data_IF_461156724649
#
_entry.id   IF_461156724649
#
_cell.length_a   1.000
_cell.length_b   1.000
_cell.length_c   1.000
_cell.angle_alpha   90.00
_cell.angle_beta   90.00
_cell.angle_gamma   90.00
#
_symmetry.space_group_name_H-M   'P 1'
#
loop_
_entity.id
_entity.type
_entity.pdbx_description
1 polymer ?
#
# COMPACT_ATOMS: atom_id res chain seq x y z
N UNK A 1 -3.87 41.87 3.76
CA UNK A 1 -5.02 40.43 4.36
C UNK A 1 -4.55 39.00 3.73
N UNK A 2 -3.80 38.94 4.79
CA UNK A 2 -3.69 37.51 5.26
C UNK A 2 -4.45 36.50 5.01
N UNK A 3 -4.60 35.46 3.84
CA UNK A 3 -5.24 34.38 3.97
C UNK A 3 -4.74 33.37 4.47
N UNK A 4 -5.13 33.14 6.29
CA UNK A 4 -4.66 32.00 6.40
C UNK A 4 -5.52 31.00 6.06
N UNK A 5 -4.55 30.04 4.85
CA UNK A 5 -5.04 28.24 4.94
C UNK A 5 -5.10 27.76 5.90
N UNK A 6 -5.72 27.70 7.13
CA UNK A 6 -5.96 26.35 7.59
C UNK A 6 -6.19 25.43 6.77
N UNK A 7 -5.29 24.52 6.60
CA UNK A 7 -4.70 23.27 6.32
C UNK A 7 -5.60 22.85 7.29
N UNK A 8 -7.06 22.10 7.75
CA UNK A 8 -8.08 21.67 8.31
C UNK A 8 -7.44 20.01 7.42
N UNK A 9 -6.86 19.46 8.68
CA UNK A 9 -6.91 17.57 8.19
C UNK A 9 -8.23 17.12 8.28
N UNK A 10 -8.96 17.34 7.14
CA UNK A 10 -9.77 16.73 6.83
C UNK A 10 -8.85 16.21 5.02
N UNK A 11 -9.21 15.11 4.68
CA UNK A 11 -8.62 13.99 3.21
C UNK A 11 -9.75 15.22 2.53
N UNK A 12 -9.02 16.03 2.33
CA UNK A 12 -9.90 16.85 1.22
C UNK A 12 -10.06 16.04 -0.11
N UNK A 13 -11.20 15.54 -0.68
CA UNK A 13 -11.41 15.00 -1.57
C UNK A 13 -11.80 16.21 -2.63
N UNK A 14 -11.23 16.96 -3.19
CA UNK A 14 -11.28 17.71 -4.19
C UNK A 14 -11.83 17.28 -5.19
N UNK A 15 -13.10 16.97 -5.56
CA UNK A 15 -13.26 16.31 -6.83
C UNK A 15 -13.76 17.49 -7.62
N UNK A 16 -12.79 17.11 -9.04
CA UNK A 16 -12.79 18.48 -10.06
C UNK A 16 -14.24 18.96 -10.44
N UNK A 17 -14.34 20.41 -9.98
CA UNK A 17 -15.74 21.00 -11.16
C UNK A 17 -15.76 20.68 -12.25
N UNK A 18 -16.94 20.29 -12.66
CA UNK A 18 -17.44 20.35 -14.00
C UNK A 18 -17.58 21.42 -14.73
N UNK A 19 -16.73 22.22 -15.43
CA UNK A 19 -16.88 23.97 -15.83
C UNK A 19 -17.56 23.47 -17.14
N UNK A 20 -19.28 24.27 -16.70
CA UNK A 20 -20.43 24.57 -17.83
C UNK A 20 -19.14 25.81 -18.52
N UNK A 21 -19.21 25.86 -19.60
CA UNK A 21 -18.85 26.75 -20.69
C UNK A 21 -19.98 27.62 -20.70
N UNK A 22 -19.57 28.75 -19.86
CA UNK A 22 -19.97 30.43 -19.95
C UNK A 22 -18.93 31.08 -20.61
N UNK A 23 -19.59 31.67 -21.59
CA UNK A 23 -18.86 32.77 -22.62
C UNK A 23 -18.28 34.08 -21.69
N UNK A 24 -17.35 34.53 -22.36
CA UNK A 24 -16.72 35.43 -21.55
C UNK A 24 -15.34 36.00 -20.92
N UNK A 25 -14.67 36.35 -21.90
CA UNK A 25 -13.13 37.07 -21.78
C UNK A 25 -11.90 36.17 -21.27
N UNK A 26 -11.06 36.16 -22.29
CA UNK A 26 -10.02 36.31 -22.46
C UNK A 26 -9.06 36.50 -21.39
N UNK A 27 -8.19 36.30 -20.44
CA UNK A 27 -7.20 36.03 -19.40
C UNK A 27 -6.22 34.96 -19.96
N UNK A 28 -5.53 35.12 -20.99
CA UNK A 28 -4.39 34.25 -21.11
C UNK A 28 -4.04 33.93 -19.99
N UNK A 29 -3.96 32.86 -18.85
CA UNK A 29 -3.66 32.05 -18.15
C UNK A 29 -1.79 31.55 -18.86
N UNK A 30 -1.39 31.43 -18.72
CA UNK A 30 0.17 31.00 -19.25
C UNK A 30 -0.21 29.28 -18.67
N UNK A 31 -0.69 28.33 -19.34
CA UNK A 31 -0.51 27.17 -18.35
C UNK A 31 0.77 26.98 -19.23
N UNK A 32 1.28 26.81 -18.41
CA UNK A 32 3.10 26.00 -18.32
C UNK A 32 3.01 24.66 -18.30
N UNK A 33 3.15 24.27 -19.77
CA UNK A 33 2.78 22.67 -19.19
C UNK A 33 4.01 22.35 -18.64
N UNK A 34 3.28 21.83 -17.37
CA UNK A 34 4.25 20.68 -16.23
C UNK A 34 4.05 19.69 -17.36
N UNK A 35 5.74 19.29 -18.23
CA UNK A 35 5.79 17.93 -18.44
C UNK A 35 6.14 17.43 -17.35
N UNK A 36 5.38 16.37 -16.67
CA UNK A 36 5.58 15.59 -15.55
C UNK A 36 6.70 14.80 -16.15
N UNK A 37 7.68 15.12 -15.18
CA UNK A 37 9.10 14.48 -14.54
C UNK A 37 9.01 13.35 -14.13
N UNK A 38 9.46 12.29 -14.68
CA UNK A 38 9.92 10.70 -13.83
C UNK A 38 10.23 10.96 -12.13
N UNK A 39 9.19 10.36 -11.35
CA UNK A 39 9.81 10.11 -9.93
C UNK A 39 10.84 9.37 -9.98
N UNK A 40 12.19 9.60 -9.69
CA UNK A 40 13.10 9.15 -10.08
C UNK A 40 13.16 7.77 -8.54
N UNK A 41 13.65 6.98 -8.75
CA UNK A 41 13.50 5.94 -7.96
C UNK A 41 15.20 6.47 -6.50
N UNK A 42 13.99 6.41 -5.07
CA UNK A 42 15.09 7.07 -4.58
C UNK A 42 16.22 5.81 -4.01
N UNK A 43 16.47 5.90 -2.75
CA UNK A 43 17.53 4.91 -2.33
C UNK A 43 17.13 3.56 -2.62
N UNK A 44 17.13 2.24 -3.54
CA UNK A 44 16.81 1.24 -3.58
C UNK A 44 16.28 0.52 -1.95
N UNK A 45 15.33 -0.18 -2.69
CA UNK A 45 14.92 -1.10 -1.12
C UNK A 45 16.16 -2.13 -1.46
N UNK A 46 16.62 -2.54 -0.26
CA UNK A 46 17.63 -3.72 -0.61
C UNK A 46 16.94 -5.25 -0.64
N UNK A 47 17.65 -6.30 -1.45
CA UNK A 47 16.46 -7.02 -1.83
C UNK A 47 16.50 -7.90 -0.70
N UNK A 48 15.04 -8.86 -0.26
CA UNK A 48 15.83 -9.39 1.12
C UNK A 48 16.47 -10.67 0.95
N UNK A 49 17.10 -11.59 1.70
CA UNK A 49 17.74 -12.68 1.33
C UNK A 49 16.81 -13.59 2.14
N UNK A 50 15.87 -12.98 2.74
CA UNK A 50 14.40 -13.90 2.65
C UNK A 50 13.50 -13.09 2.83
N UNK A 51 13.00 -13.12 2.09
CA UNK A 51 10.72 -12.85 1.67
C UNK A 51 10.62 -14.47 2.23
N UNK A 52 10.49 -14.86 3.06
CA UNK A 52 9.31 -16.16 3.48
C UNK A 52 8.43 -15.89 2.07
N UNK A 53 8.29 -16.88 1.21
CA UNK A 53 7.78 -17.47 0.65
C UNK A 53 6.00 -16.82 0.47
N UNK A 54 5.97 -15.24 -0.13
CA UNK A 54 4.74 -14.80 0.06
C UNK A 54 4.32 -15.32 -1.27
N UNK A 55 2.87 -16.45 -0.86
CA UNK A 55 2.52 -16.89 -2.17
C UNK A 55 1.65 -15.98 -3.15
N UNK A 56 1.94 -15.74 -4.30
CA UNK A 56 1.41 -14.88 -5.50
C UNK A 56 -0.32 -14.85 -5.39
N UNK A 57 -1.01 -13.50 -4.92
CA UNK A 57 -1.97 -13.25 -4.83
C UNK A 57 -2.86 -14.31 -6.44
N UNK A 58 -3.53 -15.03 -5.76
CA UNK A 58 -4.06 -15.97 -6.80
C UNK A 58 -5.24 -14.90 -7.75
N UNK A 59 -4.63 -14.84 -9.15
CA UNK A 59 -5.03 -13.69 -10.34
C UNK A 59 -6.82 -14.54 -10.18
N UNK A 60 -8.40 -13.73 -10.10
CA UNK A 60 -8.73 -13.90 -10.32
C UNK A 60 -9.32 -14.42 -11.80
N UNK A 61 -9.88 -15.98 -11.68
CA UNK A 61 -9.55 -16.51 -12.93
C UNK A 61 -10.99 -16.03 -13.40
N UNK A 62 -11.39 -15.87 -14.98
CA UNK A 62 -12.28 -16.10 -15.89
C UNK A 62 -12.65 -16.69 -15.47
N UNK A 63 -13.99 -17.05 -15.36
CA UNK A 63 -14.73 -18.34 -15.32
C UNK A 63 -15.09 -18.17 -16.70
N UNK A 64 -15.08 -18.82 -17.38
CA UNK A 64 -15.86 -19.93 -18.69
C UNK A 64 -16.56 -21.08 -18.22
N UNK A 65 -17.75 -20.31 -18.09
CA UNK A 65 -19.06 -21.23 -18.29
C UNK A 65 -18.77 -22.26 -19.34
N UNK A 66 -19.21 -24.28 -18.93
CA UNK A 66 -19.26 -24.87 -19.71
C UNK A 66 -19.64 -25.95 -19.16
N UNK A 67 -20.84 -26.52 -18.97
CA UNK A 67 -22.00 -27.82 -19.00
C UNK A 67 -21.06 -28.80 -18.23
N UNK A 68 -21.94 -29.58 -17.82
CA UNK A 68 -22.37 -30.95 -17.87
C UNK A 68 -21.56 -32.17 -17.80
N UNK A 69 -21.78 -33.50 -16.88
CA UNK A 69 -21.98 -34.70 -16.43
C UNK A 69 -21.49 -35.52 -16.00
N UNK A 70 -22.51 -35.71 -14.44
CA UNK A 70 -23.24 -36.59 -14.34
C UNK A 70 -22.21 -38.21 -14.13
N UNK A 71 -22.81 -38.70 -12.79
CA UNK A 71 -22.12 -40.44 -12.29
C UNK A 71 -21.00 -40.53 -11.81
N UNK A 72 -21.45 -41.01 -10.62
CA UNK A 72 -21.26 -42.69 -10.21
C UNK A 72 -19.93 -42.91 -8.93
N UNK A 73 -21.09 -42.98 -7.83
CA UNK A 73 -21.09 -44.57 -6.84
C UNK A 73 -19.77 -44.55 -6.18
N UNK A 74 -19.90 -45.00 -5.00
CA UNK A 74 -19.97 -45.63 -4.36
C UNK A 74 -17.90 -46.37 -3.26
N UNK A 75 -17.85 -46.28 -2.21
CA UNK A 75 -17.20 -47.51 -1.86
C UNK A 75 -15.83 -47.61 -0.91
N UNK A 76 -16.11 -47.06 0.23
CA UNK A 76 -15.98 -48.36 1.15
C UNK A 76 -14.69 -48.82 1.64
N UNK A 77 -14.41 -48.57 2.87
CA UNK A 77 -13.80 -49.71 4.09
C UNK A 77 -12.55 -49.18 4.50
N UNK A 78 -12.41 -49.10 5.97
CA UNK A 78 -11.55 -50.01 7.14
C UNK A 78 -10.03 -49.65 6.82
N UNK A 79 -9.61 -49.42 7.98
CA UNK A 79 -8.65 -50.20 8.10
C UNK A 79 -7.66 -49.48 9.62
N UNK A 80 -8.16 -49.60 10.71
CA UNK A 80 -7.87 -49.84 12.04
C UNK A 80 -6.15 -50.57 12.30
N UNK A 81 -5.51 -49.70 13.06
CA UNK A 81 -4.36 -50.49 14.31
C UNK A 81 -2.79 -49.70 14.13
N UNK A 82 -2.64 -49.63 15.32
CA UNK A 82 -1.86 -49.98 16.04
C UNK A 82 -0.17 -49.43 16.17
N UNK A 83 0.12 -48.93 17.41
CA UNK A 83 0.52 -48.77 18.33
C UNK A 83 1.79 -48.88 18.77
N UNK A 84 2.41 -48.29 19.65
CA UNK A 84 3.43 -48.62 20.68
C UNK A 84 4.86 -48.24 19.89
N UNK A 85 6.01 -47.32 20.75
CA UNK A 85 6.36 -47.18 21.60
C UNK A 85 7.58 -47.06 21.96
N UNK A 86 7.80 -45.77 23.44
CA UNK A 86 9.30 -46.23 24.34
C UNK A 86 10.23 -45.57 23.88
N UNK A 87 10.74 -44.64 24.30
CA UNK A 87 12.00 -44.46 25.42
C UNK A 87 13.22 -44.29 24.63
N UNK A 88 13.90 -43.19 25.24
CA UNK A 88 15.47 -43.20 26.30
C UNK A 88 16.20 -42.61 26.30
N UNK A 89 16.84 -41.91 27.06
CA UNK A 89 18.12 -41.14 27.50
C UNK A 89 18.59 -40.05 27.21
N UNK A 90 18.96 -39.49 27.96
CA UNK A 90 20.45 -38.43 28.10
C UNK A 90 21.70 -38.82 27.31
N UNK A 91 22.05 -37.71 26.80
CA UNK A 91 23.57 -37.09 27.43
C UNK A 91 23.77 -36.02 27.86
N UNK A 92 24.36 -35.12 28.82
CA UNK A 92 24.93 -34.42 29.21
C UNK A 92 26.24 -34.11 27.79
N UNK A 93 26.63 -32.87 27.51
CA UNK A 93 28.03 -32.76 27.38
C UNK A 93 28.53 -31.14 26.96
N UNK A 94 28.51 -30.72 28.41
CA UNK A 94 29.83 -29.26 28.17
C UNK A 94 31.08 -29.42 26.95
N UNK A 95 30.95 -28.39 26.54
CA UNK A 95 32.47 -27.95 26.18
C UNK A 95 32.41 -26.53 25.36
N UNK A 96 32.95 -25.59 26.09
CA UNK A 96 33.30 -24.09 25.70
C UNK A 96 34.59 -23.98 24.65
N UNK A 97 34.46 -23.08 24.01
CA UNK A 97 35.35 -22.31 23.62
C UNK A 97 35.14 -21.83 21.85
N UNK A 98 35.69 -20.36 21.67
CA UNK A 98 35.85 -20.01 20.49
C UNK A 98 34.97 -19.26 19.43
N UNK A 99 34.83 -17.92 19.67
CA UNK A 99 34.59 -17.29 19.04
C UNK A 99 35.49 -16.98 18.13
N UNK A 100 35.71 -17.03 17.06
CA UNK A 100 36.24 -16.40 16.27
C UNK A 100 35.99 -14.70 16.07
N UNK A 101 36.71 -13.50 16.48
CA UNK A 101 36.10 -12.43 16.07
C UNK A 101 36.52 -12.64 14.53
N UNK A 102 35.11 -12.75 13.59
CA UNK A 102 35.48 -12.06 12.30
C UNK A 102 35.49 -10.61 11.83
N UNK A 103 36.59 -10.23 11.78
CA UNK A 103 36.61 -8.86 10.90
C UNK A 103 35.80 -8.09 10.16
N UNK A 104 35.67 -6.94 11.10
CA UNK A 104 34.78 -5.66 10.75
C UNK A 104 35.37 -5.42 9.18
N UNK A 105 34.59 -6.25 7.88
CA UNK A 105 34.67 -6.14 7.03
C UNK A 105 33.45 -5.10 6.36
N UNK A 106 33.76 -3.90 5.61
CA UNK A 106 32.92 -2.63 5.73
C UNK A 106 32.06 -2.96 4.55
N UNK A 107 30.70 -3.02 4.70
CA UNK A 107 29.77 -3.40 3.72
C UNK A 107 28.52 -3.02 4.74
N UNK A 108 28.34 -1.53 4.71
CA UNK A 108 27.82 -0.70 5.54
C UNK A 108 26.04 -0.53 4.62
N UNK A 109 25.54 -1.55 4.16
CA UNK A 109 24.27 -1.48 3.69
C UNK A 109 23.06 -1.91 4.84
N UNK A 110 21.84 -1.88 4.83
CA UNK A 110 20.99 -2.46 5.57
C UNK A 110 20.64 -3.61 5.13
N UNK A 111 20.96 -4.97 5.74
CA UNK A 111 20.50 -6.23 5.52
C UNK A 111 19.04 -6.59 5.63
N UNK A 112 18.34 -6.48 6.11
CA UNK A 112 17.10 -5.79 6.26
C UNK A 112 15.69 -5.36 5.90
N UNK A 113 14.64 -5.06 5.30
CA UNK A 113 13.55 -4.42 5.39
C UNK A 113 13.56 -3.37 6.55
N UNK A 114 13.64 -3.79 7.57
CA UNK A 114 13.67 -3.34 9.16
C UNK A 114 14.50 -2.30 9.24
N UNK A 115 15.70 -2.77 8.85
CA UNK A 115 17.01 -1.71 9.22
C UNK A 115 16.95 -0.89 7.96
N UNK A 116 16.58 -0.87 6.87
CA UNK A 116 16.17 0.27 6.00
C UNK A 116 15.28 1.27 6.59
N UNK A 117 14.13 0.80 6.78
CA UNK A 117 13.11 1.32 7.15
C UNK A 117 13.35 2.36 8.35
N UNK A 118 14.07 1.72 9.36
CA UNK A 118 14.98 2.14 10.45
C UNK A 118 15.58 3.44 10.18
N UNK A 119 16.46 3.32 9.61
CA UNK A 119 17.58 4.48 8.60
C UNK A 119 16.95 5.25 8.04
N UNK A 120 15.97 5.47 6.94
CA UNK A 120 15.45 5.79 5.86
C UNK A 120 14.21 7.07 7.24
N UNK A 121 13.68 6.44 7.70
CA UNK A 121 12.85 7.15 8.67
C UNK A 121 12.94 8.76 9.21
N UNK A 122 14.62 8.96 9.89
CA UNK A 122 14.95 9.59 10.35
C UNK A 122 15.43 11.09 9.60
N UNK A 123 15.37 10.27 8.34
CA UNK A 123 16.25 11.18 7.21
C UNK A 123 14.47 11.80 6.20
N UNK A 124 13.71 10.90 5.99
CA UNK A 124 12.34 11.18 5.39
C UNK A 124 11.37 11.92 5.91
N UNK A 125 11.41 11.59 7.26
CA UNK A 125 9.99 12.04 8.32
C UNK A 125 9.05 11.42 8.07
N UNK A 126 9.03 9.90 7.35
CA UNK A 126 8.15 9.28 7.53
C UNK A 126 8.62 8.33 8.68
N UNK A 127 7.34 7.45 9.09
CA UNK A 127 7.96 6.00 10.43
C UNK A 127 7.90 5.03 9.83
N UNK A 128 9.12 4.43 10.49
CA UNK A 128 9.89 3.20 10.00
C UNK A 128 8.57 2.29 9.80
N UNK A 129 7.61 1.71 10.77
CA UNK A 129 6.49 0.94 9.89
C UNK A 129 5.92 0.75 8.94
N UNK A 130 5.60 2.61 8.44
CA UNK A 130 5.13 2.60 7.43
C UNK A 130 6.27 2.65 5.72
N UNK A 131 7.23 3.18 6.15
CA UNK A 131 8.43 2.55 5.22
C UNK A 131 8.08 1.39 4.61
N UNK A 132 8.15 0.04 5.99
CA UNK A 132 8.48 -1.40 5.87
C UNK A 132 7.40 -1.97 5.17
N UNK A 133 6.26 -1.03 5.27
CA UNK A 133 5.15 -1.76 4.34
C UNK A 133 5.27 -1.10 2.86
N UNK A 134 5.50 0.38 2.98
CA UNK A 134 5.77 0.60 1.17
C UNK A 134 6.66 -0.43 0.80
N UNK A 135 8.16 -0.53 1.19
CA UNK A 135 9.23 -0.94 0.78
C UNK A 135 8.76 -2.46 0.31
N UNK A 136 8.16 -2.95 1.09
CA UNK A 136 7.48 -4.30 1.21
C UNK A 136 6.40 -4.45 -0.35
N UNK A 137 5.50 -3.39 -0.65
CA UNK A 137 5.14 -3.43 -1.86
C UNK A 137 5.52 -3.52 -2.69
N UNK A 138 6.88 -2.45 -3.01
CA UNK A 138 7.55 -2.10 -3.72
C UNK A 138 8.15 -3.50 -4.33
N UNK A 139 8.93 -3.87 -3.62
CA UNK A 139 9.64 -5.28 -3.70
C UNK A 139 8.76 -6.60 -3.83
N UNK A 140 7.94 -6.55 -3.63
CA UNK A 140 6.64 -7.44 -3.96
C UNK A 140 6.53 -7.35 -5.83
N UNK A 141 5.63 -5.84 -5.53
CA UNK A 141 5.38 -5.51 -7.22
C UNK A 141 6.27 -5.63 -8.56
N UNK A 142 8.14 -5.59 -8.13
CA UNK A 142 9.05 -5.53 -8.30
C UNK A 142 9.35 -6.99 -8.90
N UNK A 143 8.86 -7.71 -7.83
CA UNK A 143 9.11 -9.69 -8.19
C UNK A 143 8.32 -9.95 -9.06
N UNK A 144 6.79 -9.61 -8.90
CA UNK A 144 5.61 -10.00 -9.98
C UNK A 144 5.20 -9.14 -11.15
N UNK A 145 5.32 -7.97 -10.86
CA UNK A 145 5.07 -6.85 -12.01
C UNK A 145 5.68 -6.26 -12.66
N UNK A 146 7.51 -6.48 -12.51
CA UNK A 146 8.60 -5.95 -12.83
C UNK A 146 8.22 -4.27 -13.86
N UNK A 147 7.69 -4.47 -14.56
CA UNK A 147 6.78 -4.12 -16.01
C UNK A 147 6.27 -2.32 -15.21
N UNK A 148 5.63 -2.41 -14.02
CA UNK A 148 4.63 -1.29 -13.72
C UNK A 148 5.71 -0.02 -13.44
N UNK A 149 7.06 -0.54 -12.24
CA UNK A 149 8.27 0.11 -11.91
C UNK A 149 7.52 1.19 -10.62
N UNK A 150 6.59 0.36 -9.82
CA UNK A 150 6.02 1.34 -8.75
C UNK A 150 7.19 1.54 -7.61
N UNK A 151 7.30 2.71 -7.22
CA UNK A 151 8.17 3.21 -6.02
C UNK A 151 7.47 3.35 -4.67
N UNK A 152 8.36 2.91 -3.41
CA UNK A 152 7.86 3.20 -2.10
C UNK A 152 8.04 4.96 -2.06
N UNK A 153 8.37 5.30 -2.73
CA UNK A 153 8.17 7.12 -2.28
C UNK A 153 6.87 7.40 -3.24
N UNK A 154 6.35 6.90 -4.37
CA UNK A 154 5.10 7.33 -4.21
C UNK A 154 4.18 6.81 -3.73
N UNK A 155 3.88 5.56 -2.95
CA UNK A 155 3.19 5.04 -1.90
C UNK A 155 3.01 5.82 -0.94
N UNK A 156 4.44 6.43 -0.05
CA UNK A 156 4.78 7.15 0.55
C UNK A 156 4.49 8.61 0.42
N UNK A 157 4.26 9.13 -0.55
CA UNK A 157 3.53 10.47 -1.01
C UNK A 157 2.28 10.27 -0.90
N UNK A 158 1.50 8.82 -1.33
CA UNK A 158 0.01 8.63 -1.25
C UNK A 158 -0.38 8.87 0.38
N UNK A 159 0.49 7.72 0.85
CA UNK A 159 0.06 7.70 2.64
C UNK A 159 0.12 8.85 3.38
N UNK A 160 1.35 10.01 3.32
CA UNK A 160 1.05 11.45 4.06
C UNK A 160 -0.05 12.06 3.82
N UNK A 161 -1.00 11.71 2.20
CA UNK A 161 -1.95 13.08 2.38
C UNK A 161 -3.11 12.19 2.88
N UNK A 162 -3.55 10.88 2.44
CA UNK A 162 -4.23 9.91 2.89
C UNK A 162 -4.69 9.76 4.63
N UNK A 163 -3.29 9.77 4.86
CA UNK A 163 -4.11 9.63 6.20
C UNK A 163 -2.58 10.14 7.15
N UNK A 164 -1.59 10.71 7.07
CA UNK A 164 -0.22 11.03 7.97
C UNK A 164 0.60 9.71 8.20
N UNK A 165 0.69 8.91 6.86
CA UNK A 165 1.03 7.17 7.08
C UNK A 165 -0.07 6.75 8.53
N UNK A 166 -0.78 6.84 8.09
CA UNK A 166 -1.95 5.96 9.45
C UNK A 166 -1.51 6.93 10.96
N UNK A 167 -1.26 8.50 11.00
CA UNK A 167 -1.49 9.38 11.88
C UNK A 167 -3.04 10.17 11.92
N UNK A 168 -3.70 9.78 11.54
CA UNK A 168 -4.53 10.73 11.33
C UNK A 168 -5.97 10.96 11.90
N UNK A 169 -5.96 11.98 12.71
CA UNK A 169 -7.51 12.36 13.57
C UNK A 169 -7.03 11.93 14.79
N UNK A 170 -5.41 11.87 15.02
CA UNK A 170 -4.99 10.94 16.43
C UNK A 170 -4.71 9.57 16.60
N UNK A 171 -4.75 9.09 15.13
CA UNK A 171 -4.86 8.01 15.57
C UNK A 171 -3.17 7.69 15.82
N UNK A 172 -2.58 6.73 16.35
CA UNK A 172 -1.16 6.18 16.32
C UNK A 172 -1.17 4.86 15.72
N UNK A 173 -0.32 4.81 14.22
CA UNK A 173 0.27 3.36 13.68
C UNK A 173 0.81 2.59 14.63
N UNK A 174 0.60 1.44 14.72
CA UNK A 174 1.18 0.51 16.10
C UNK A 174 2.18 -0.20 14.95
N UNK A 175 2.79 -0.98 15.90
CA UNK A 175 3.64 -1.71 15.48
C UNK A 175 3.38 -2.89 14.74
N UNK A 176 1.90 -3.79 14.84
CA UNK A 176 1.61 -4.22 14.55
C UNK A 176 1.06 -3.65 13.05
N UNK A 177 1.09 -2.31 12.93
CA UNK A 177 0.77 -1.79 11.29
C UNK A 177 -0.46 -1.32 11.40
N UNK A 178 -1.36 -1.40 12.40
CA UNK A 178 -2.81 -1.24 12.67
C UNK A 178 -2.72 0.86 13.43
N UNK A 179 -3.50 1.59 12.86
CA UNK A 179 -3.76 2.19 13.79
C UNK A 179 -4.76 2.30 14.09
N UNK A 180 -4.58 2.85 15.35
CA UNK A 180 -5.22 2.64 16.84
C UNK A 180 -5.81 4.90 17.43
N UNK A 181 -6.86 4.80 17.15
CA UNK A 181 -8.38 4.36 16.68
C UNK A 181 -8.13 4.25 15.17
N UNK A 182 -8.98 3.42 14.76
CA UNK A 182 -9.29 3.18 13.23
C UNK A 182 -9.49 4.30 12.56
N UNK A 183 -8.88 4.27 11.01
CA UNK A 183 -8.97 5.38 9.81
C UNK A 183 -10.45 5.14 9.14
N UNK A 184 -11.63 6.18 9.63
CA UNK A 184 -12.42 6.13 8.80
C UNK A 184 -12.40 7.50 8.21
N UNK A 185 -12.99 7.79 7.01
CA UNK A 185 -12.88 8.86 6.18
C UNK A 185 -14.86 9.74 6.49
N UNK A 186 -15.24 10.93 5.86
CA UNK A 186 -16.48 10.83 6.15
C UNK A 186 -17.27 10.22 4.95
N UNK A 187 -18.52 10.50 4.94
CA UNK A 187 -19.69 9.80 4.26
C UNK A 187 -19.41 10.46 2.40
N UNK A 188 -19.54 9.57 2.05
CA UNK A 188 -19.08 10.04 0.66
C UNK A 188 -21.03 10.19 0.47
N UNK A 189 -21.94 11.18 0.64
CA UNK A 189 -22.77 11.54 0.40
C UNK A 189 -23.24 12.23 -0.70
N UNK A 190 -21.84 13.19 -1.40
CA UNK A 190 -22.58 14.49 -2.37
C UNK A 190 -22.95 15.30 -1.76
N UNK A 191 -22.26 15.70 -0.60
CA UNK A 191 -22.34 16.94 -0.45
C UNK A 191 -21.31 17.87 -0.87
N UNK A 192 -21.58 19.66 -0.26
CA UNK A 192 -20.16 20.30 -0.86
C UNK A 192 -18.79 19.83 -1.22
N UNK A 193 -18.17 19.44 -2.46
CA UNK A 193 -16.89 19.34 -2.63
C UNK A 193 -16.73 17.55 -2.26
N UNK A 194 -17.77 16.86 -2.23
CA UNK A 194 -17.82 15.79 -1.88
C UNK A 194 -18.75 14.81 -2.84
N UNK A 195 -17.85 13.61 -3.06
CA UNK A 195 -18.47 12.85 -4.82
C UNK A 195 -19.69 12.05 -3.62
N UNK A 196 -20.58 11.70 -4.12
CA UNK A 196 -21.25 10.58 -3.76
C UNK A 196 -21.37 9.19 -4.31
N UNK A 197 -21.44 8.16 -3.10
CA UNK A 197 -20.84 7.01 -3.34
C UNK A 197 -21.99 6.21 -2.81
N UNK A 198 -23.18 5.62 -3.31
CA UNK A 198 -23.56 4.87 -2.26
C UNK A 198 -22.82 3.88 -1.79
N UNK A 199 -23.48 3.16 -0.71
CA UNK A 199 -22.74 2.02 0.10
C UNK A 199 -22.79 0.72 -0.52
N UNK A 200 -21.85 0.26 -0.88
CA UNK A 200 -21.13 -1.00 -1.68
C UNK A 200 -20.42 -2.36 -0.90
N UNK A 201 -20.26 -1.72 0.34
CA UNK A 201 -20.07 -3.43 1.58
C UNK A 201 -21.15 -3.20 2.43
N UNK A 202 -22.57 -3.01 2.50
CA UNK A 202 -23.16 -3.08 3.45
C UNK A 202 -23.00 -2.45 5.28
N UNK A 203 -21.48 -1.79 5.30
CA UNK A 203 -21.05 -0.92 6.29
C UNK A 203 -19.89 -2.01 6.60
N UNK A 204 -19.74 -3.36 6.00
CA UNK A 204 -18.59 -3.97 6.07
C UNK A 204 -17.36 -3.29 6.97
N UNK A 205 -16.65 -2.69 6.08
CA UNK A 205 -15.47 -1.97 6.44
C UNK A 205 -15.78 -0.56 7.16
N UNK A 206 -16.22 -0.12 7.35
CA UNK A 206 -16.70 1.64 7.05
C UNK A 206 -17.95 1.83 8.62
N UNK A 207 -18.57 1.07 8.83
CA UNK A 207 -19.64 0.94 9.31
C UNK A 207 -21.23 1.95 8.99
N UNK A 208 -21.23 2.62 7.57
CA UNK A 208 -21.63 3.14 7.22
C UNK A 208 -22.82 2.49 6.17
N UNK A 209 -23.84 2.35 6.35
CA UNK A 209 -24.90 1.12 5.29
C UNK A 209 -25.22 2.37 4.34
N UNK A 210 -25.10 3.70 4.21
CA UNK A 210 -26.19 4.57 3.45
C UNK A 210 -25.02 4.93 2.40
N UNK A 211 -23.83 5.43 2.48
CA UNK A 211 -22.59 5.46 1.89
C UNK A 211 -21.25 4.96 2.06
N UNK A 212 -20.56 4.71 1.16
CA UNK A 212 -19.45 4.30 1.43
C UNK A 212 -18.58 5.75 2.02
N UNK A 213 -17.33 4.53 3.29
CA UNK A 213 -16.96 5.94 2.98
C UNK A 213 -14.89 5.36 3.11
N UNK A 214 -14.07 6.35 2.81
CA UNK A 214 -12.95 5.64 2.87
C UNK A 214 -12.28 5.18 4.12
N UNK A 215 -11.30 4.15 3.83
CA UNK A 215 -10.77 3.38 5.18
C UNK A 215 -9.31 3.11 5.08
N UNK A 216 -8.77 2.78 6.45
CA UNK A 216 -7.50 2.80 6.44
C UNK A 216 -6.91 3.64 6.27
N UNK A 217 -5.32 2.93 6.19
CA UNK A 217 -3.88 4.58 5.97
C UNK A 217 -3.87 4.83 4.88
N UNK A 218 -4.54 3.98 3.98
CA UNK A 218 -4.40 4.38 2.47
C UNK A 218 -6.04 5.26 1.64
N UNK A 219 -6.77 4.88 2.85
CA UNK A 219 -7.68 5.44 2.53
C UNK A 219 -8.39 4.92 1.25
N UNK A 220 -8.45 3.56 1.40
CA UNK A 220 -9.29 2.80 0.19
C UNK A 220 -11.12 3.41 0.52
N UNK A 221 -11.68 3.33 -0.54
CA UNK A 221 -13.28 2.67 -0.69
C UNK A 221 -13.42 1.36 -0.71
N UNK A 222 -14.86 0.90 0.00
CA UNK A 222 -14.99 -0.29 0.10
C UNK A 222 -15.17 -1.43 -1.25
N UNK A 223 -15.66 -0.30 -2.45
CA UNK A 223 -15.57 -1.12 -3.88
C UNK A 223 -14.58 -1.34 -4.43
N UNK A 224 -13.15 -0.17 -4.10
CA UNK A 224 -11.88 -0.37 -4.70
C UNK A 224 -11.31 -1.61 -3.75
N UNK A 225 -11.68 -1.35 -2.53
CA UNK A 225 -11.36 -2.56 -1.85
C UNK A 225 -11.44 -4.13 -2.11
N UNK A 226 -12.80 -4.19 -2.83
CA UNK A 226 -13.06 -5.71 -2.79
C UNK A 226 -12.54 -6.02 -4.30
N UNK A 227 -12.28 -5.09 -4.68
CA UNK A 227 -11.49 -5.36 -6.33
C UNK A 227 -9.91 -5.41 -6.05
N UNK A 228 -9.81 -5.17 -5.46
CA UNK A 228 -7.19 -4.62 -5.21
C UNK A 228 -7.03 -5.31 -3.67
N UNK A 229 -7.69 -5.08 -3.25
CA UNK A 229 -7.45 -5.78 -1.37
C UNK A 229 -6.92 -7.03 -2.05
N UNK A 230 -5.61 -6.97 -0.79
CA UNK A 230 -5.00 -8.51 -0.94
C UNK A 230 -4.20 -8.41 0.67
N UNK A 231 -3.72 -9.71 1.51
CA UNK A 231 -2.83 -10.03 2.49
C UNK A 231 -1.79 -9.44 2.04
N UNK A 232 -1.34 -9.16 2.75
CA UNK A 232 0.51 -8.83 2.53
C UNK A 232 1.16 -9.30 4.04
N UNK A 233 0.20 -8.83 5.13
CA UNK A 233 1.25 -9.15 6.39
C UNK A 233 0.91 -10.51 6.62
N UNK A 234 0.53 -11.55 5.72
CA UNK A 234 0.30 -12.91 6.19
C UNK A 234 -0.85 -13.50 7.54
N UNK A 235 -1.65 -12.39 7.94
CA UNK A 235 -2.68 -12.85 9.18
C UNK A 235 -3.34 -13.66 8.59
N UNK A 236 -4.03 -13.90 7.48
CA UNK A 236 -4.87 -14.63 6.27
C UNK A 236 -5.91 -14.06 6.29
N UNK A 237 -6.14 -12.34 6.69
CA UNK A 237 -6.88 -11.85 5.62
C UNK A 237 -6.88 -10.40 4.98
N UNK A 238 -7.11 -10.04 4.27
CA UNK A 238 -6.85 -8.81 3.86
C UNK A 238 -7.91 -7.86 4.79
N UNK A 239 -7.16 -6.81 5.14
CA UNK A 239 -7.66 -5.47 5.93
C UNK A 239 -7.16 -4.17 5.56
N UNK A 240 -8.02 -3.73 4.86
CA UNK A 240 -7.64 -2.05 4.86
C UNK A 240 -7.23 -1.31 6.00
N UNK A 241 -7.72 -1.38 7.11
CA UNK A 241 -6.79 -0.74 8.15
C UNK A 241 -5.63 -1.27 8.17
N UNK A 242 -5.18 -2.76 8.07
CA UNK A 242 -3.72 -3.05 8.40
C UNK A 242 -2.70 -2.11 7.03
N UNK A 243 -1.76 -1.81 7.31
CA UNK A 243 -0.68 -0.64 6.23
C UNK A 243 -0.29 -1.43 5.64
N UNK A 244 0.38 -2.98 5.67
CA UNK A 244 0.83 -3.71 4.77
C UNK A 244 0.00 -4.23 3.71
N UNK A 245 -1.07 -4.37 4.27
CA UNK A 245 -2.42 -4.85 2.95
C UNK A 245 -2.90 -3.55 2.03
N UNK A 246 -3.29 -2.96 2.67
CA UNK A 246 -2.86 -1.33 2.09
C UNK A 246 -1.77 -0.83 1.00
N UNK A 247 -0.95 -1.16 1.68
CA UNK A 247 0.24 -0.28 0.50
C UNK A 247 0.39 -1.48 -0.39
N UNK A 248 0.22 -2.98 -0.19
CA UNK A 248 0.49 -3.75 -1.62
C UNK A 248 -1.04 -3.67 -2.42
N UNK A 249 -2.13 -3.63 -2.22
CA UNK A 249 -3.08 -3.59 -2.62
C UNK A 249 -3.48 -2.23 -3.39
N UNK A 250 -2.43 -0.36 -2.81
CA UNK A 250 -2.43 0.50 -3.35
C UNK A 250 -1.55 0.51 -4.34
N UNK A 251 -0.41 -0.21 -4.58
CA UNK A 251 0.50 -0.40 -5.34
C UNK A 251 -0.03 -1.51 -6.76
N UNK A 252 -1.08 -2.70 -6.31
CA UNK A 252 -1.50 -3.17 -7.24
C UNK A 252 -2.74 -2.21 -8.35
N UNK A 253 -3.34 -1.49 -7.29
CA UNK A 253 -4.19 -0.62 -8.13
C UNK A 253 -3.81 0.28 -9.20
N UNK A 254 -2.64 0.68 -8.65
CA UNK A 254 -1.56 1.73 -9.36
C UNK A 254 -0.70 1.62 -10.57
N UNK A 255 -0.76 -0.07 -10.58
CA UNK A 255 -0.34 -0.78 -11.45
C UNK A 255 -1.10 -1.87 -12.16
N UNK A 256 -2.62 -1.22 -12.47
CA UNK A 256 -3.52 -1.76 -12.68
C UNK A 256 -3.69 -0.74 -14.27
N UNK A 257 -4.02 -1.66 -15.40
CA UNK A 257 -4.31 -1.31 -16.48
C UNK A 257 -3.61 -1.49 -17.31
N UNK A 258 -1.54 -2.03 -17.23
CA UNK A 258 -0.34 -1.86 -17.33
C UNK A 258 0.31 -0.70 -17.47
N UNK A 259 0.36 0.05 -16.49
CA UNK A 259 0.61 1.35 -16.43
C UNK A 259 2.06 1.02 -15.96
N UNK A 260 2.86 1.73 -16.61
CA UNK A 260 4.60 1.95 -16.33
C UNK A 260 4.70 3.55 -15.17
N UNK A 261 4.80 3.11 -14.02
CA UNK A 261 5.39 4.09 -13.31
C UNK A 261 6.41 4.78 -12.89
N UNK A 262 7.31 4.18 -13.80
CA UNK A 262 8.48 4.94 -14.62
C UNK A 262 8.53 6.23 -15.47
N UNK A 263 7.29 5.95 -16.29
CA UNK A 263 7.19 7.02 -17.33
C UNK A 263 6.18 7.97 -16.59
N UNK A 264 6.22 8.91 -17.19
CA UNK A 264 5.13 10.45 -16.32
C UNK A 264 3.86 10.06 -16.75
N UNK A 265 3.79 9.38 -18.14
CA UNK A 265 2.18 9.37 -18.24
C UNK A 265 1.82 8.40 -17.56
N UNK A 266 2.15 7.19 -17.62
CA UNK A 266 1.68 6.05 -16.39
C UNK A 266 1.86 6.29 -14.88
N UNK A 267 2.52 7.45 -14.68
CA UNK A 267 2.67 7.72 -13.31
C UNK A 267 1.69 8.27 -13.04
N UNK A 268 1.18 9.86 -14.11
CA UNK A 268 -0.03 10.47 -13.48
C UNK A 268 -1.07 10.07 -13.36
N UNK A 269 -1.46 9.15 -14.62
CA UNK A 269 -2.52 7.87 -14.74
C UNK A 269 -2.90 7.26 -13.65
N UNK A 270 -1.61 6.85 -12.97
CA UNK A 270 -1.87 6.19 -12.06
C UNK A 270 -2.58 6.84 -10.40
N UNK A 271 -1.76 7.71 -10.63
CA UNK A 271 -1.87 8.60 -9.31
C UNK A 271 -3.31 9.49 -9.39
N UNK A 272 -3.71 9.80 -10.84
CA UNK A 272 -5.25 10.34 -11.23
C UNK A 272 -6.41 9.36 -10.64
N UNK A 273 -6.07 8.29 -11.08
CA UNK A 273 -6.98 6.96 -10.91
C UNK A 273 -7.43 6.96 -9.63
N UNK A 274 -6.28 7.33 -8.09
CA UNK A 274 -6.55 7.07 -7.16
C UNK A 274 -7.18 8.47 -6.83
N UNK A 275 -6.68 9.12 -7.05
CA UNK A 275 -7.68 11.14 -6.87
C UNK A 275 -7.40 11.70 -7.87
N UNK A 276 -8.87 11.65 -8.46
CA UNK A 276 -8.88 12.35 -10.07
C UNK A 276 -8.92 14.20 -9.68
N UNK A 277 -7.73 14.11 -9.09
CA UNK A 277 -7.63 15.60 -8.84
C UNK A 277 -6.43 16.06 -9.37
N UNK A 278 -6.10 17.05 -10.34
CA UNK A 278 -4.21 17.82 -10.64
C UNK A 278 -3.64 17.95 -9.51
N UNK A 279 -4.31 18.43 -8.43
CA UNK A 279 -3.78 20.02 -7.25
C UNK A 279 -3.37 18.31 -6.46
N UNK A 280 -4.00 17.37 -5.96
CA UNK A 280 -3.34 16.10 -5.45
C UNK A 280 -2.47 15.31 -6.29
N UNK A 281 -2.48 15.17 -7.69
CA UNK A 281 -1.25 14.61 -8.04
C UNK A 281 0.02 15.35 -7.97
N UNK A 282 -0.24 16.85 -7.92
CA UNK A 282 1.13 17.60 -7.91
C UNK A 282 1.68 17.58 -6.45
N UNK A 283 1.19 17.54 -5.28
CA UNK A 283 1.48 17.38 -3.98
C UNK A 283 2.20 15.86 -3.86
N UNK A 284 1.49 15.01 -3.94
CA UNK A 284 1.80 13.33 -4.34
C UNK A 284 3.51 13.38 -4.61
N UNK A 285 3.83 14.22 -6.25
CA UNK A 285 4.39 13.82 -6.88
C UNK A 285 6.03 14.59 -6.09
N UNK A 286 5.09 16.06 -5.56
CA UNK A 286 6.47 16.71 -4.80
C UNK A 286 6.66 16.18 -3.09
N UNK A 287 5.78 15.12 -3.08
CA UNK A 287 6.31 14.50 -1.56
C UNK A 287 7.29 13.30 -2.01
N UNK A 288 6.95 12.43 -3.16
CA UNK A 288 7.48 11.15 -3.55
C UNK A 288 8.91 11.96 -4.14
N UNK A 289 9.33 12.64 -4.82
CA UNK A 289 10.30 13.40 -5.09
C UNK A 289 11.22 13.81 -3.83
N UNK A 290 10.66 14.53 -3.16
CA UNK A 290 11.52 14.94 -2.32
C UNK A 290 11.91 13.97 -0.92
N UNK A 291 11.05 12.81 -0.71
CA UNK A 291 11.61 11.45 -0.42
C UNK A 291 12.85 11.05 -0.95
N UNK A 292 12.53 10.74 -1.74
CA UNK A 292 13.46 9.97 -2.74
C UNK A 292 15.05 10.95 -3.20
N UNK A 293 14.97 12.24 -3.17
CA UNK A 293 16.01 12.73 -3.20
C UNK A 293 16.57 12.74 -1.64
N UNK A 294 16.14 12.80 -0.62
CA UNK A 294 16.66 12.92 0.27
C UNK A 294 17.32 10.96 1.03
N UNK A 295 16.31 10.13 0.02
CA UNK A 295 17.27 8.91 0.75
C UNK A 295 18.42 8.58 -0.35
N UNK A 296 18.63 9.26 -1.51
CA UNK A 296 19.99 9.49 -2.05
C UNK A 296 21.08 9.28 -1.63
N UNK A 297 20.83 10.32 -0.47
CA UNK A 297 22.14 10.65 0.77
C UNK A 297 22.44 9.65 1.80
N UNK A 298 22.26 8.13 1.64
CA UNK A 298 22.12 6.81 2.62
C UNK A 298 23.29 6.06 1.69
#
# INVERSE_FOLDING_TARGET
MAVVLAVGAAGVWLVGRTVSPGTGSSSATLALPLEPAPVEPGAAVPAPDSIGDVEAPATPGHGEDGGDGDDGAEGGDDGKGGDDGRSGRDSSGDDSSGSPDAGDGGGSGPRTLGQWADRLADVVGVPSRALAAYGNAELVLRAHRPECNLSWATLAGIGRIESDHGRYGGSVLGVDGRPAPPIIGIALDGSEGVRAIPDTDGGSLDGDTEHDRAVGPMQFIPGTWSRFGVDASGDGRADPQQIDDAALSAGRYLCSGGRDLASAEGWWDGVLAYNNSAEYGRTVFGLADGYAKRARGL
#
